data_IF_103468710598
#
_entry.id   IF_103468710598
#
_cell.length_a   1.000
_cell.length_b   1.000
_cell.length_c   1.000
_cell.angle_alpha   90.00
_cell.angle_beta   90.00
_cell.angle_gamma   90.00
#
_symmetry.space_group_name_H-M   'P 1'
#
loop_
_entity.id
_entity.type
_entity.pdbx_description
1 polymer ?
#
# COMPACT_ATOMS: atom_id res chain seq x y z
N UNK A 1 -25.34 -5.62 10.62
CA UNK A 1 -24.36 -4.70 10.10
C UNK A 1 -22.83 -6.20 9.89
N UNK A 2 -22.85 -6.34 8.72
CA UNK A 2 -21.18 -7.32 8.59
C UNK A 2 -20.04 -6.65 9.48
N UNK A 3 -19.85 -7.25 10.29
CA UNK A 3 -18.37 -6.99 10.60
C UNK A 3 -17.41 -6.99 9.80
N UNK A 4 -16.74 -5.86 9.25
CA UNK A 4 -15.81 -6.23 8.19
C UNK A 4 -14.76 -6.69 8.54
N UNK A 5 -14.41 -6.95 9.83
CA UNK A 5 -12.86 -7.82 10.33
C UNK A 5 -13.62 -8.99 9.90
N UNK A 6 -14.87 -9.48 10.53
CA UNK A 6 -15.37 -11.12 10.48
C UNK A 6 -15.27 -11.51 8.38
N UNK A 7 -15.49 -10.21 7.52
CA UNK A 7 -15.75 -10.61 5.91
C UNK A 7 -14.24 -11.01 5.91
N UNK A 8 -13.55 -9.83 5.90
CA UNK A 8 -12.03 -9.59 5.47
C UNK A 8 -11.39 -11.04 6.44
N UNK A 9 -11.40 -11.72 7.44
CA UNK A 9 -10.74 -12.74 8.10
C UNK A 9 -11.30 -13.73 7.19
N UNK A 10 -12.39 -14.03 6.56
CA UNK A 10 -12.93 -15.11 5.94
C UNK A 10 -12.90 -15.32 4.56
N UNK A 11 -12.53 -14.00 4.00
CA UNK A 11 -12.20 -13.98 2.67
C UNK A 11 -10.27 -14.79 2.70
N UNK A 12 -9.76 -14.19 3.27
CA UNK A 12 -8.28 -14.25 3.96
C UNK A 12 -8.33 -15.85 4.26
N UNK A 13 -9.09 -16.56 5.09
CA UNK A 13 -9.01 -17.77 4.99
C UNK A 13 -9.08 -18.62 4.13
N UNK A 14 -10.49 -18.63 3.51
CA UNK A 14 -10.63 -19.24 2.22
C UNK A 14 -9.82 -19.01 0.93
N UNK A 15 -9.20 -17.86 0.80
CA UNK A 15 -8.13 -17.63 -0.19
C UNK A 15 -6.67 -18.44 -0.11
N UNK A 16 -6.27 -18.16 1.59
CA UNK A 16 -5.32 -18.92 2.19
C UNK A 16 -5.34 -20.80 1.92
N UNK A 17 -6.48 -21.08 2.15
CA UNK A 17 -7.29 -22.54 2.39
C UNK A 17 -6.72 -22.71 3.92
N UNK A 18 -7.17 -21.81 4.97
CA UNK A 18 -7.32 -22.33 6.22
C UNK A 18 -8.63 -22.20 6.67
N UNK A 19 -8.49 -23.77 7.42
CA UNK A 19 -9.83 -24.32 7.53
C UNK A 19 -10.08 -23.57 8.90
N UNK A 20 -9.20 -23.38 9.97
CA UNK A 20 -9.60 -22.64 11.23
C UNK A 20 -10.27 -21.21 11.79
N UNK A 21 -10.73 -21.55 12.80
CA UNK A 21 -11.42 -20.30 12.50
C UNK A 21 -10.49 -19.60 13.82
N UNK A 22 -9.86 -18.15 13.18
CA UNK A 22 -8.98 -17.16 13.64
C UNK A 22 -10.10 -16.21 14.84
N UNK A 23 -10.07 -16.53 16.08
CA UNK A 23 -10.56 -15.59 16.85
C UNK A 23 -10.51 -14.17 16.56
N UNK A 24 -11.32 -13.25 16.19
CA UNK A 24 -11.26 -11.80 16.00
C UNK A 24 -11.39 -11.29 18.13
N UNK A 25 -10.38 -10.21 17.72
CA UNK A 25 -11.05 -9.27 18.88
C UNK A 25 -12.62 -8.36 18.71
N UNK A 26 -13.24 -8.08 20.11
CA UNK A 26 -14.27 -7.38 19.74
C UNK A 26 -14.02 -5.87 19.35
N UNK A 27 -15.45 -5.80 18.20
CA UNK A 27 -15.31 -4.82 17.74
C UNK A 27 -15.41 -3.20 18.48
N UNK A 28 -14.95 -2.18 17.45
CA UNK A 28 -14.86 -0.80 18.04
C UNK A 28 -15.74 -0.24 18.58
N UNK A 29 -15.75 0.07 20.13
CA UNK A 29 -17.48 1.07 20.31
C UNK A 29 -17.47 2.31 20.27
N UNK A 30 -18.77 2.79 20.30
CA UNK A 30 -18.94 4.38 19.81
C UNK A 30 -19.37 4.35 18.61
N UNK A 31 -19.40 6.02 18.49
CA UNK A 31 -20.30 6.77 17.03
C UNK A 31 -19.06 6.58 16.20
N UNK A 32 -18.90 6.64 14.78
CA UNK A 32 -18.07 6.90 13.58
C UNK A 32 -16.86 7.70 13.76
N UNK A 33 -18.17 8.81 14.10
CA UNK A 33 -16.98 10.12 13.87
C UNK A 33 -16.43 10.35 15.43
N UNK A 34 -16.37 9.69 16.33
CA UNK A 34 -15.72 9.38 18.00
C UNK A 34 -14.69 8.85 17.25
N UNK A 35 -14.63 7.45 16.84
CA UNK A 35 -13.42 6.88 16.23
C UNK A 35 -12.30 7.27 15.27
N UNK A 36 -13.60 8.10 14.44
CA UNK A 36 -12.42 8.85 13.19
C UNK A 36 -11.65 10.04 14.26
N UNK A 37 -12.10 10.51 14.90
CA UNK A 37 -11.69 12.00 15.70
C UNK A 37 -10.23 11.18 16.27
N UNK A 38 -10.66 9.78 17.37
CA UNK A 38 -9.52 8.91 18.22
C UNK A 38 -8.74 8.60 17.21
N UNK A 39 -8.88 8.53 15.76
CA UNK A 39 -7.65 7.84 15.27
C UNK A 39 -6.57 8.85 15.03
N UNK A 40 -6.20 9.87 15.42
CA UNK A 40 -5.69 10.87 14.41
C UNK A 40 -5.91 11.56 13.33
N UNK A 41 -6.47 10.64 12.56
CA UNK A 41 -6.55 11.37 11.00
C UNK A 41 -7.28 12.29 10.65
N UNK A 42 -8.65 13.30 11.84
CA UNK A 42 -9.23 14.22 11.81
C UNK A 42 -7.64 15.43 11.55
N UNK A 43 -6.67 15.36 12.23
CA UNK A 43 -6.00 16.36 11.85
C UNK A 43 -4.72 16.03 10.76
N UNK A 44 -5.22 15.28 9.86
CA UNK A 44 -4.72 14.67 8.13
C UNK A 44 -5.82 15.34 7.24
N UNK A 45 -7.12 15.56 7.59
CA UNK A 45 -8.08 15.59 6.66
C UNK A 45 -9.00 16.60 6.80
N UNK A 46 -9.21 17.48 5.52
CA UNK A 46 -9.89 18.87 5.45
C UNK A 46 -9.21 19.55 5.04
N UNK A 47 -9.81 21.27 4.80
CA UNK A 47 -8.73 21.81 4.25
C UNK A 47 -7.52 22.58 5.16
N UNK A 48 -7.01 23.11 4.51
CA UNK A 48 -5.50 23.63 5.50
C UNK A 48 -5.92 23.95 6.31
N UNK A 49 -6.64 25.64 5.98
CA UNK A 49 -7.22 26.58 7.13
C UNK A 49 -8.43 26.18 7.78
N UNK A 50 -9.10 25.98 8.77
CA UNK A 50 -10.31 25.26 8.94
C UNK A 50 -10.72 24.32 9.75
N UNK A 51 -11.25 23.70 10.03
CA UNK A 51 -11.64 22.48 10.87
C UNK A 51 -11.52 21.42 9.63
N UNK A 52 -11.26 19.80 10.55
CA UNK A 52 -11.47 18.99 10.19
C UNK A 52 -12.64 18.27 9.24
N UNK A 53 -12.66 17.67 8.20
CA UNK A 53 -13.63 17.42 7.99
C UNK A 53 -13.59 15.57 8.15
N UNK A 54 -15.09 14.86 8.35
CA UNK A 54 -14.85 13.84 8.65
C UNK A 54 -15.89 12.76 7.28
N UNK A 55 -14.83 11.83 7.46
CA UNK A 55 -15.87 11.41 5.83
C UNK A 55 -17.04 11.03 5.85
N UNK A 56 -17.94 11.07 4.98
CA UNK A 56 -19.52 10.67 4.95
C UNK A 56 -19.51 8.98 4.81
N UNK A 57 -18.29 8.31 5.00
CA UNK A 57 -18.39 6.62 5.32
C UNK A 57 -17.51 6.46 6.46
N UNK A 58 -17.39 5.57 7.34
CA UNK A 58 -16.67 4.79 8.34
C UNK A 58 -15.65 4.22 7.80
N UNK A 59 -14.87 4.94 7.48
CA UNK A 59 -13.51 4.75 7.07
C UNK A 59 -12.46 3.83 8.35
N UNK A 60 -13.10 4.23 9.68
CA UNK A 60 -12.43 4.23 10.98
C UNK A 60 -12.94 2.54 11.21
N UNK A 61 -14.00 2.18 10.55
CA UNK A 61 -14.37 0.99 11.03
C UNK A 61 -13.71 -0.24 10.42
N UNK A 62 -12.99 0.21 8.99
CA UNK A 62 -12.22 -0.42 7.63
C UNK A 62 -11.20 -0.37 8.47
N UNK A 63 -10.37 0.43 8.78
CA UNK A 63 -8.75 0.65 9.22
C UNK A 63 -8.49 -0.16 10.71
N UNK A 64 -10.00 0.04 11.53
CA UNK A 64 -9.74 -1.03 12.73
C UNK A 64 -10.04 -2.66 12.46
N UNK A 65 -11.08 -2.55 11.29
CA UNK A 65 -10.63 -4.04 10.89
C UNK A 65 -9.61 -5.13 10.15
N UNK A 66 -8.69 -3.77 9.58
CA UNK A 66 -7.52 -4.58 8.91
C UNK A 66 -6.39 -4.68 10.20
N UNK A 67 -6.67 -3.79 11.39
CA UNK A 67 -5.79 -4.51 12.72
C UNK A 67 -6.43 -5.71 13.31
N UNK A 68 -7.50 -5.68 13.37
CA UNK A 68 -8.86 -6.81 14.19
C UNK A 68 -7.84 -8.08 13.38
N UNK A 69 -8.17 -8.03 11.96
CA UNK A 69 -7.56 -9.32 11.08
C UNK A 69 -6.37 -9.88 11.23
N UNK A 70 -5.08 -8.82 11.45
CA UNK A 70 -3.85 -8.72 11.19
C UNK A 70 -3.70 -9.25 12.87
N UNK A 71 -4.12 -9.24 14.14
CA UNK A 71 -4.09 -9.77 15.27
C UNK A 71 -4.49 -10.86 15.14
N UNK A 72 -5.79 -11.21 14.53
CA UNK A 72 -6.55 -12.55 14.35
C UNK A 72 -5.28 -13.65 14.22
N UNK A 73 -4.92 -13.56 12.77
CA UNK A 73 -4.02 -14.43 11.90
C UNK A 73 -2.68 -14.44 13.30
N UNK A 74 -1.86 -13.28 13.60
CA UNK A 74 -0.65 -13.50 14.28
C UNK A 74 -0.96 -14.40 15.52
N UNK A 75 -2.18 -14.32 16.17
CA UNK A 75 -2.61 -15.00 17.40
C UNK A 75 -2.81 -16.49 17.21
N UNK A 76 -2.90 -16.71 15.52
CA UNK A 76 -3.11 -18.29 15.20
C UNK A 76 -2.14 -19.14 14.92
N UNK A 77 -0.98 -18.14 14.84
CA UNK A 77 -0.01 -18.28 14.39
C UNK A 77 1.23 -18.37 16.00
N UNK A 78 0.48 -18.43 16.95
CA UNK A 78 1.27 -18.59 18.48
C UNK A 78 2.01 -17.61 18.97
N UNK A 79 2.05 -16.57 17.92
CA UNK A 79 2.89 -15.49 18.65
C UNK A 79 1.77 -14.31 19.55
N UNK A 80 2.21 -13.64 20.33
CA UNK A 80 1.85 -12.73 21.08
C UNK A 80 1.06 -11.27 19.66
N UNK A 81 -0.08 -10.74 19.59
CA UNK A 81 -0.38 -10.21 18.70
C UNK A 81 0.32 -8.85 18.83
N UNK A 82 0.69 -8.12 18.05
CA UNK A 82 1.11 -6.91 17.82
C UNK A 82 0.38 -5.76 18.07
N UNK A 83 1.54 -4.67 18.99
CA UNK A 83 0.21 -3.83 19.18
C UNK A 83 -0.50 -2.85 18.46
N UNK A 84 -1.36 -3.46 17.73
CA UNK A 84 -1.93 -2.68 16.42
C UNK A 84 -2.64 -1.21 17.41
N UNK A 85 -2.51 -0.05 16.82
CA UNK A 85 -3.62 0.79 17.20
C UNK A 85 -3.78 1.56 15.64
N UNK A 86 -4.94 2.70 15.41
CA UNK A 86 -5.39 3.09 14.88
C UNK A 86 -4.14 4.44 14.40
N UNK A 87 -3.48 4.42 15.28
CA UNK A 87 -2.17 5.45 15.32
C UNK A 87 -1.09 5.30 14.22
N UNK A 88 -0.89 3.75 14.00
CA UNK A 88 -0.29 3.14 13.20
C UNK A 88 -0.26 4.15 11.69
N UNK A 89 -1.81 4.58 11.22
CA UNK A 89 -2.10 5.58 10.33
C UNK A 89 -1.53 6.81 10.50
N UNK A 90 -0.65 7.22 11.14
CA UNK A 90 -0.41 8.21 11.48
C UNK A 90 0.60 8.50 11.88
N UNK A 91 1.35 7.52 12.28
CA UNK A 91 2.81 7.16 12.79
C UNK A 91 4.03 8.10 11.90
N UNK A 92 3.78 8.22 10.55
CA UNK A 92 4.98 9.03 9.67
C UNK A 92 4.44 10.79 9.50
N UNK A 93 3.35 10.84 10.01
CA UNK A 93 2.80 12.37 9.70
C UNK A 93 3.23 13.17 11.11
N UNK A 94 3.17 12.42 12.03
CA UNK A 94 3.96 12.29 13.41
C UNK A 94 5.07 12.58 13.45
N UNK A 95 6.00 11.82 13.23
CA UNK A 95 7.70 12.01 13.03
C UNK A 95 7.74 12.87 12.34
N UNK A 96 7.12 13.61 11.11
CA UNK A 96 7.40 14.89 10.24
C UNK A 96 6.64 16.00 10.46
N UNK A 97 5.79 15.73 11.92
CA UNK A 97 4.73 16.88 12.30
C UNK A 97 4.03 17.62 10.89
N UNK A 98 3.19 16.48 10.35
CA UNK A 98 2.66 16.97 9.02
C UNK A 98 0.92 17.25 9.59
N UNK A 99 0.67 18.20 8.89
CA UNK A 99 -0.72 18.61 8.81
C UNK A 99 -1.73 18.69 7.15
N UNK A 100 -3.02 18.74 7.46
CA UNK A 100 -4.05 18.58 6.63
C UNK A 100 -3.76 19.91 5.44
N UNK A 101 -3.76 19.10 4.34
CA UNK A 101 -3.19 20.52 3.35
C UNK A 101 -4.41 20.40 2.39
N UNK A 102 -5.84 20.21 2.42
CA UNK A 102 -6.79 20.13 1.73
C UNK A 102 -6.83 19.45 -0.14
N UNK A 103 -6.53 19.92 -0.83
CA UNK A 103 -6.15 19.99 -2.13
C UNK A 103 -4.69 19.15 -2.64
N UNK A 104 -3.76 19.66 -1.63
CA UNK A 104 -2.52 19.31 -1.58
C UNK A 104 -2.33 18.28 -0.37
N UNK A 105 -1.28 17.34 -0.75
CA UNK A 105 -1.43 15.48 0.60
C UNK A 105 -0.61 16.61 1.80
N UNK A 106 -0.70 15.98 2.58
CA UNK A 106 -0.27 16.39 3.78
C UNK A 106 1.61 16.12 3.71
N UNK A 107 1.97 15.17 2.87
CA UNK A 107 3.55 15.19 2.37
C UNK A 107 3.92 16.43 1.44
N UNK A 108 2.76 17.06 1.11
CA UNK A 108 3.24 17.92 -0.21
C UNK A 108 3.52 17.44 -1.41
N UNK A 109 3.85 15.83 -1.95
CA UNK A 109 4.01 15.75 -3.51
C UNK A 109 2.92 15.30 -4.20
N UNK A 110 1.99 15.55 -3.51
CA UNK A 110 0.52 15.10 -4.38
C UNK A 110 -0.57 16.44 -4.35
N UNK A 111 -1.34 16.76 -5.43
CA UNK A 111 -2.40 17.39 -5.68
C UNK A 111 -3.39 16.95 -6.45
N UNK A 112 -4.57 17.20 -5.84
CA UNK A 112 -5.73 17.25 -6.80
C UNK A 112 -5.26 18.72 -7.78
N UNK A 113 -6.06 18.19 -9.06
CA UNK A 113 -6.20 19.35 -10.02
C UNK A 113 -7.32 19.15 -10.83
N UNK A 114 -8.18 20.41 -11.10
CA UNK A 114 -9.26 20.35 -11.93
C UNK A 114 -9.38 20.01 -13.21
N UNK A 115 -9.74 19.06 -13.91
CA UNK A 115 -9.65 19.05 -15.36
C UNK A 115 -10.55 19.95 -16.10
N UNK A 116 -11.01 19.36 -17.14
CA UNK A 116 -12.20 20.38 -17.72
C UNK A 116 -13.54 19.38 -17.65
N UNK A 117 -13.58 18.25 -17.13
CA UNK A 117 -14.82 17.48 -16.61
C UNK A 117 -14.88 16.99 -15.58
N UNK A 118 -13.85 16.54 -15.35
CA UNK A 118 -13.57 15.80 -13.51
C UNK A 118 -12.24 16.30 -12.26
N UNK A 119 -12.04 15.40 -12.10
CA UNK A 119 -10.46 16.26 -10.78
C UNK A 119 -9.59 14.99 -11.18
N UNK A 120 -8.42 14.80 -11.17
CA UNK A 120 -7.25 14.46 -10.90
C UNK A 120 -6.57 14.62 -9.69
N UNK A 121 -6.11 13.44 -9.58
CA UNK A 121 -4.56 13.05 -8.56
C UNK A 121 -3.19 13.40 -9.36
N UNK A 122 -2.45 13.90 -8.57
CA UNK A 122 -1.08 13.66 -9.70
C UNK A 122 0.19 13.99 -8.51
N UNK A 123 1.27 12.83 -8.52
CA UNK A 123 1.98 13.25 -7.50
C UNK A 123 3.17 12.81 -8.09
N UNK A 124 3.99 14.41 -7.91
CA UNK A 124 4.91 14.22 -8.09
C UNK A 124 6.47 13.90 -7.04
N UNK A 125 6.49 13.03 -6.72
CA UNK A 125 7.22 12.55 -5.45
C UNK A 125 9.00 12.39 -5.74
N UNK A 126 8.96 12.04 -6.69
CA UNK A 126 10.38 11.85 -7.48
C UNK A 126 10.82 12.66 -8.24
N UNK A 127 12.03 13.02 -7.70
CA UNK A 127 12.52 14.35 -8.81
C UNK A 127 12.79 14.40 -10.14
N UNK A 128 12.68 12.72 -10.94
CA UNK A 128 12.34 12.53 -12.45
C UNK A 128 10.82 12.98 -13.04
N UNK A 129 10.42 12.45 -12.23
CA UNK A 129 8.82 13.22 -12.52
C UNK A 129 9.02 14.57 -13.13
N UNK A 130 9.25 15.61 -12.83
CA UNK A 130 9.79 16.66 -13.59
C UNK A 130 10.32 16.59 -14.85
N UNK A 131 11.05 15.76 -14.80
CA UNK A 131 12.08 15.78 -16.34
C UNK A 131 10.85 15.38 -18.04
N UNK A 132 9.62 14.91 -17.41
CA UNK A 132 9.12 14.27 -18.28
C UNK A 132 7.75 15.78 -18.82
N UNK A 133 7.89 16.67 -17.78
CA UNK A 133 6.84 17.79 -17.38
C UNK A 133 6.59 18.22 -18.67
N UNK A 134 7.60 18.80 -19.64
CA UNK A 134 6.88 19.37 -21.02
C UNK A 134 6.76 18.34 -21.67
N UNK A 135 6.99 17.46 -22.04
CA UNK A 135 6.52 16.82 -22.69
C UNK A 135 5.09 15.69 -22.61
N UNK A 136 4.48 16.15 -21.48
CA UNK A 136 3.12 16.08 -20.77
C UNK A 136 2.38 17.16 -21.03
N UNK A 137 2.72 18.31 -21.01
CA UNK A 137 2.01 19.35 -20.74
C UNK A 137 2.01 20.70 -22.54
N UNK A 138 2.85 20.21 -22.74
CA UNK A 138 3.54 20.98 -24.21
C UNK A 138 3.60 22.47 -23.42
N UNK A 139 4.13 22.58 -22.46
CA UNK A 139 4.95 23.79 -21.67
C UNK A 139 5.88 23.65 -20.82
N UNK A 140 7.32 24.48 -21.46
CA UNK A 140 8.27 24.54 -19.99
C UNK A 140 7.73 24.55 -18.31
N UNK A 141 8.95 24.16 -17.77
CA UNK A 141 8.30 23.28 -16.57
C UNK A 141 8.37 25.01 -15.84
N UNK A 142 9.01 25.43 -15.91
CA UNK A 142 9.42 26.96 -15.08
C UNK A 142 9.80 26.69 -13.53
N UNK A 143 9.37 27.54 -12.86
CA UNK A 143 9.64 27.84 -11.37
C UNK A 143 8.06 27.54 -10.73
N UNK A 144 6.90 27.67 -11.22
CA UNK A 144 5.62 27.54 -11.19
C UNK A 144 4.82 26.48 -11.86
N UNK A 145 5.95 25.17 -11.50
CA UNK A 145 5.12 23.96 -12.47
C UNK A 145 3.93 23.46 -12.28
N UNK A 146 3.93 23.51 -11.00
CA UNK A 146 2.20 23.02 -10.34
C UNK A 146 0.67 24.18 -10.77
N UNK A 147 1.37 25.92 -11.05
CA UNK A 147 0.33 26.69 -11.86
C UNK A 147 0.19 26.24 -13.37
N UNK A 148 1.50 26.09 -14.00
CA UNK A 148 1.39 25.81 -15.64
C UNK A 148 0.32 24.08 -15.44
N UNK A 149 0.73 23.07 -14.37
CA UNK A 149 0.31 22.07 -14.59
C UNK A 149 -1.09 22.09 -14.33
N UNK A 150 -1.91 22.69 -13.26
CA UNK A 150 -3.17 23.02 -13.18
C UNK A 150 -3.60 23.73 -13.99
N UNK A 151 -3.16 24.70 -14.77
CA UNK A 151 -3.40 25.17 -16.01
C UNK A 151 -3.96 24.35 -17.46
N UNK A 152 -2.73 23.74 -17.35
CA UNK A 152 -2.73 22.43 -18.20
C UNK A 152 -3.45 21.46 -18.40
N UNK A 153 -4.09 20.76 -17.12
CA UNK A 153 -5.22 19.85 -16.73
C UNK A 153 -6.81 20.85 -16.65
N UNK A 154 -6.98 21.67 -16.68
CA UNK A 154 -7.91 22.30 -16.99
C UNK A 154 -8.59 22.62 -18.26
N UNK A 155 -7.28 22.12 -19.60
CA UNK A 155 -7.57 22.70 -20.60
C UNK A 155 -8.28 20.98 -21.46
N UNK A 156 -7.63 19.61 -20.71
CA UNK A 156 -8.15 18.38 -21.33
C UNK A 156 -9.20 17.76 -20.31
N UNK A 157 -9.90 16.73 -20.73
CA UNK A 157 -10.89 15.80 -20.13
C UNK A 157 -9.76 15.30 -19.25
N UNK A 158 -9.89 14.68 -18.07
CA UNK A 158 -9.38 13.54 -17.01
C UNK A 158 -8.96 12.49 -17.80
N UNK A 159 -10.12 11.67 -18.31
CA UNK A 159 -9.42 10.72 -19.12
C UNK A 159 -7.83 10.85 -20.12
N UNK A 160 -8.09 11.88 -20.80
CA UNK A 160 -6.88 12.35 -21.45
C UNK A 160 -5.42 12.84 -20.81
N UNK A 161 -5.66 13.84 -20.00
CA UNK A 161 -5.02 14.46 -19.18
C UNK A 161 -4.13 12.97 -18.18
N UNK A 162 -5.07 11.93 -17.93
CA UNK A 162 -4.52 11.17 -16.63
C UNK A 162 -3.73 10.03 -17.77
N UNK A 163 -3.91 9.36 -18.81
CA UNK A 163 -3.62 8.26 -20.15
C UNK A 163 -2.27 9.10 -20.74
N UNK A 164 -2.27 10.04 -20.77
CA UNK A 164 -0.84 11.09 -21.38
C UNK A 164 0.28 11.12 -20.52
N UNK A 165 -0.26 11.39 -18.68
CA UNK A 165 0.54 11.03 -18.11
C UNK A 165 1.18 9.34 -17.87
N UNK A 166 0.35 8.72 -17.80
CA UNK A 166 0.62 7.10 -17.55
C UNK A 166 1.67 6.87 -18.50
N UNK A 167 1.69 7.05 -19.97
CA UNK A 167 2.39 6.88 -21.05
C UNK A 167 3.67 7.05 -20.66
N UNK A 168 4.17 8.66 -19.77
CA UNK A 168 5.50 9.24 -19.29
C UNK A 168 5.69 8.03 -18.07
N UNK A 169 5.12 7.75 -17.45
CA UNK A 169 5.41 6.48 -16.46
C UNK A 169 5.00 7.26 -14.93
N UNK A 170 4.51 8.71 -15.30
CA UNK A 170 3.95 9.68 -13.95
C UNK A 170 2.84 8.53 -13.12
N UNK A 171 3.14 9.14 -11.80
CA UNK A 171 1.93 8.37 -10.77
C UNK A 171 0.63 9.63 -10.86
N UNK A 172 -0.21 9.01 -11.75
CA UNK A 172 -1.25 9.96 -11.31
C UNK A 172 -3.20 9.09 -12.01
N UNK A 173 -4.03 9.60 -11.57
CA UNK A 173 -5.20 9.39 -11.15
C UNK A 173 -6.44 9.61 -11.46
N UNK A 174 -7.77 8.85 -12.01
CA UNK A 174 -8.61 10.53 -11.41
C UNK A 174 -9.37 9.82 -10.37
N UNK A 175 -10.19 10.76 -9.67
CA UNK A 175 -10.39 10.86 -8.28
C UNK A 175 -11.50 9.77 -8.92
N UNK A 176 -11.63 8.53 -7.31
CA UNK A 176 -13.15 7.84 -7.68
C UNK A 176 -13.13 6.94 -8.33
N UNK A 177 -12.45 6.39 -9.38
CA UNK A 177 -12.51 5.66 -10.33
C UNK A 177 -12.93 4.30 -10.13
N UNK A 178 -14.28 3.65 -9.57
CA UNK A 178 -14.29 2.17 -9.00
C UNK A 178 -14.15 1.30 -9.63
N UNK A 179 -14.89 1.47 -11.64
CA UNK A 179 -14.97 0.74 -12.48
C UNK A 179 -13.99 1.44 -13.55
N UNK A 180 -12.63 0.59 -13.93
CA UNK A 180 -11.96 0.69 -14.85
C UNK A 180 -11.26 -0.40 -15.28
N UNK A 181 -11.08 -0.57 -16.37
CA UNK A 181 -10.03 -2.06 -17.37
C UNK A 181 -9.20 -2.36 -15.96
N UNK A 182 -8.62 -1.58 -15.04
CA UNK A 182 -7.36 -2.64 -14.35
C UNK A 182 -8.42 -3.35 -13.36
N UNK A 183 -9.52 -2.46 -13.07
CA UNK A 183 -10.39 -3.05 -11.98
C UNK A 183 -11.22 -4.40 -12.54
N UNK A 184 -11.64 -4.45 -13.72
CA UNK A 184 -12.70 -5.38 -14.36
C UNK A 184 -11.50 -6.37 -14.86
N UNK A 185 -10.03 -6.21 -15.13
CA UNK A 185 -9.07 -7.73 -15.40
C UNK A 185 -8.68 -8.31 -13.91
N UNK A 186 -9.30 -7.58 -13.15
CA UNK A 186 -8.90 -8.41 -11.38
C UNK A 186 -10.06 -8.38 -10.67
N UNK A 187 -11.48 -9.13 -11.09
CA UNK A 187 -12.38 -9.37 -10.77
C UNK A 187 -12.47 -9.64 -9.29
N UNK A 188 -11.67 -10.76 -8.82
CA UNK A 188 -11.32 -10.93 -7.98
C UNK A 188 -11.05 -10.13 -6.13
N UNK A 189 -10.12 -9.07 -7.22
CA UNK A 189 -9.62 -7.79 -5.86
C UNK A 189 -10.93 -6.89 -5.92
N UNK A 190 -11.90 -6.90 -6.48
CA UNK A 190 -12.99 -5.59 -6.69
C UNK A 190 -13.62 -5.20 -5.20
N UNK A 191 -13.75 -6.22 -4.32
CA UNK A 191 -14.10 -5.93 -2.99
C UNK A 191 -12.72 -5.62 -2.35
N UNK A 192 -11.59 -5.16 -2.64
CA UNK A 192 -10.85 -4.93 -1.64
C UNK A 192 -9.74 -5.76 -0.93
N UNK A 193 -10.15 -7.07 -1.47
CA UNK A 193 -8.94 -8.23 -1.17
C UNK A 193 -7.68 -8.52 -1.44
N UNK A 194 -7.11 -9.02 -1.39
CA UNK A 194 -5.57 -9.13 -2.15
C UNK A 194 -5.96 -10.62 -2.66
N UNK A 195 -5.21 -11.04 -3.84
CA UNK A 195 -5.08 -12.33 -4.65
C UNK A 195 -4.21 -12.98 -3.99
N UNK A 196 -4.51 -14.17 -3.92
CA UNK A 196 -3.87 -15.31 -2.81
C UNK A 196 -3.51 -16.41 -3.64
N UNK A 197 -2.52 -16.32 -4.63
CA UNK A 197 -2.42 -17.45 -5.55
C UNK A 197 -1.59 -18.72 -5.02
N UNK A 198 -2.34 -20.17 -4.54
CA UNK A 198 -1.48 -21.42 -4.02
C UNK A 198 -1.38 -22.31 -5.37
N UNK A 199 -0.17 -22.85 -4.78
CA UNK A 199 0.17 -23.89 -5.29
C UNK A 199 0.74 -25.73 -4.41
N UNK A 200 0.49 -25.16 -3.26
CA UNK A 200 0.85 -25.90 -2.38
C UNK A 200 -0.52 -26.62 -1.88
N UNK A 201 -0.78 -27.67 -1.14
CA UNK A 201 -1.62 -28.01 -0.58
C UNK A 201 -2.00 -27.04 0.44
N UNK A 202 -2.91 -27.14 1.74
CA UNK A 202 -2.47 -26.42 2.75
C UNK A 202 -2.21 -27.46 3.69
N UNK A 203 -0.83 -27.17 4.75
CA UNK A 203 -0.35 -27.47 6.06
C UNK A 203 -0.53 -26.81 7.12
N UNK A 204 0.14 -27.71 8.33
CA UNK A 204 -0.39 -26.86 10.11
C UNK A 204 0.50 -25.70 9.57
N UNK A 205 0.32 -24.70 10.69
CA UNK A 205 1.10 -23.19 11.34
C UNK A 205 2.25 -23.36 11.74
N UNK A 206 3.05 -22.36 10.43
CA UNK A 206 4.28 -21.99 10.63
C UNK A 206 4.53 -21.22 11.97
N UNK A 207 5.56 -21.50 12.56
CA UNK A 207 6.08 -21.06 13.57
C UNK A 207 7.03 -19.97 13.06
N UNK A 208 6.37 -18.44 13.59
CA UNK A 208 7.02 -17.11 12.87
C UNK A 208 8.31 -17.11 13.60
N UNK A 209 8.90 -17.64 14.36
CA UNK A 209 10.48 -17.03 15.13
C UNK A 209 11.38 -18.25 14.31
N UNK A 210 11.01 -19.25 13.58
CA UNK A 210 11.75 -19.97 12.63
C UNK A 210 11.75 -19.76 11.05
N UNK A 211 11.22 -18.35 10.80
CA UNK A 211 11.05 -17.90 9.38
C UNK A 211 12.53 -16.81 9.63
N UNK A 212 12.92 -16.83 8.12
CA UNK A 212 13.41 -16.21 7.03
C UNK A 212 12.76 -14.98 6.67
N UNK A 213 12.84 -14.05 6.68
CA UNK A 213 12.12 -12.95 5.82
C UNK A 213 12.90 -11.90 5.09
N UNK A 214 12.86 -12.40 3.62
CA UNK A 214 13.36 -10.89 2.79
C UNK A 214 12.52 -9.70 2.08
N UNK A 215 13.22 -9.05 3.10
CA UNK A 215 12.32 -7.62 2.81
C UNK A 215 13.01 -6.59 1.57
N UNK A 216 13.00 -6.64 0.42
CA UNK A 216 12.96 -5.90 -0.96
C UNK A 216 12.27 -4.95 -1.13
N UNK A 217 11.33 -4.14 -0.41
CA UNK A 217 10.71 -3.42 -0.58
C UNK A 217 11.27 -1.80 0.39
N UNK A 218 10.63 -0.72 -0.27
CA UNK A 218 11.22 0.54 0.59
C UNK A 218 9.71 1.53 0.95
N UNK A 219 10.05 2.38 1.48
CA UNK A 219 9.00 3.43 1.93
C UNK A 219 7.98 3.16 2.93
N UNK A 220 6.61 2.43 2.83
CA UNK A 220 6.36 2.19 3.80
C UNK A 220 5.46 1.21 3.89
N UNK A 221 5.14 0.98 2.69
CA UNK A 221 3.74 -0.27 2.90
C UNK A 221 4.45 -1.64 3.48
N UNK A 222 5.64 -1.83 2.35
CA UNK A 222 6.31 -3.66 2.68
C UNK A 222 7.42 -3.10 3.75
N UNK A 223 7.71 -2.01 3.91
CA UNK A 223 8.97 -2.30 5.64
C UNK A 223 7.76 -2.19 6.72
N UNK A 224 6.66 -1.88 6.77
CA UNK A 224 5.90 -1.76 7.52
C UNK A 224 5.17 -3.63 7.77
N UNK A 225 4.79 -4.50 6.54
CA UNK A 225 4.29 -5.69 6.68
C UNK A 225 5.79 -6.02 7.08
N UNK A 226 7.20 -5.82 6.70
CA UNK A 226 8.19 -6.81 7.02
C UNK A 226 8.30 -6.45 9.05
N UNK A 227 8.39 -5.15 9.28
CA UNK A 227 8.33 -4.61 10.74
C UNK A 227 7.11 -5.72 11.61
N UNK A 228 6.36 -5.58 10.90
CA UNK A 228 5.36 -6.77 11.86
C UNK A 228 5.68 -8.13 11.90
N UNK A 229 6.32 -8.42 10.32
CA UNK A 229 7.00 -9.87 10.75
C UNK A 229 8.23 -9.94 11.44
N UNK A 230 9.21 -8.56 11.97
CA UNK A 230 9.75 -8.94 12.92
C UNK A 230 9.53 -9.29 14.82
N UNK A 231 8.29 -8.35 14.60
CA UNK A 231 7.84 -8.59 15.39
C UNK A 231 7.10 -9.87 16.07
N UNK A 232 6.64 -10.45 15.40
CA UNK A 232 6.15 -12.01 15.65
C UNK A 232 7.53 -12.69 15.87
N UNK A 233 8.58 -12.48 15.95
CA UNK A 233 9.94 -13.01 16.02
C UNK A 233 10.73 -13.85 15.08
N UNK A 234 9.96 -13.21 13.76
CA UNK A 234 10.64 -13.77 12.40
C UNK A 234 12.29 -13.26 12.04
N UNK A 235 13.38 -13.70 11.53
CA UNK A 235 14.70 -12.98 11.11
C UNK A 235 14.04 -12.24 10.03
N UNK A 236 14.51 -10.69 9.85
CA UNK A 236 13.87 -10.17 8.81
C UNK A 236 15.02 -9.59 8.21
N UNK A 237 15.66 -9.40 6.81
CA UNK A 237 16.42 -9.28 6.30
C UNK A 237 16.11 -8.35 4.91
N UNK A 238 16.11 -6.91 5.57
CA UNK A 238 16.35 -6.06 4.30
C UNK A 238 16.94 -5.57 3.46
N UNK A 239 16.60 -5.51 2.25
CA UNK A 239 17.94 -5.73 1.07
C UNK A 239 17.41 -4.32 0.04
N UNK A 240 18.82 -3.19 -0.11
CA UNK A 240 18.82 -2.63 -0.80
C UNK A 240 19.71 -2.28 -1.77
N UNK A 241 19.40 -1.84 -2.98
CA UNK A 241 20.31 -1.55 -4.13
C UNK A 241 21.08 -0.49 -3.94
N UNK A 242 22.86 -0.75 -3.77
CA UNK A 242 23.83 0.40 -3.45
C UNK A 242 23.53 1.75 -4.64
N UNK A 243 22.58 1.64 -5.83
CA UNK A 243 22.49 2.77 -6.51
C UNK A 243 21.35 3.37 -6.36
N UNK A 244 20.21 2.66 -5.85
CA UNK A 244 19.25 3.20 -5.38
C UNK A 244 18.66 3.01 -4.00
N UNK A 245 19.15 3.35 -3.03
CA UNK A 245 18.35 3.15 -1.36
C UNK A 245 17.26 3.05 -1.01
N UNK A 246 17.06 3.30 0.09
CA UNK A 246 15.40 3.40 0.41
C UNK A 246 15.72 4.80 0.71
N UNK A 247 14.65 5.48 -0.54
CA UNK A 247 14.35 7.13 -0.12
C UNK A 247 14.12 7.75 1.15
N UNK A 248 13.22 6.59 1.97
CA UNK A 248 12.64 7.19 4.07
C UNK A 248 14.25 7.08 4.37
N UNK A 249 15.50 6.69 4.27
CA UNK A 249 16.62 7.58 4.65
C UNK A 249 17.03 8.40 5.09
N UNK A 250 16.72 9.23 3.90
CA UNK A 250 16.73 10.95 3.63
C UNK A 250 15.62 11.19 3.67
N UNK A 251 15.03 11.12 3.40
CA UNK A 251 13.31 12.18 3.34
C UNK A 251 12.29 11.97 4.87
N UNK A 252 13.06 10.69 5.80
CA UNK A 252 12.78 10.85 7.16
C UNK A 252 13.04 9.61 7.67
N UNK A 253 14.38 9.88 8.55
CA UNK A 253 15.26 9.12 8.65
C UNK A 253 14.72 8.61 10.37
N UNK A 254 13.38 9.01 10.86
CA UNK A 254 12.71 8.30 12.24
C UNK A 254 11.78 7.75 11.46
N UNK A 255 11.32 7.59 10.54
CA UNK A 255 10.55 7.20 10.52
C UNK A 255 11.33 5.79 9.51
N UNK A 256 12.18 6.22 8.63
CA UNK A 256 13.27 4.85 8.19
C UNK A 256 13.29 4.21 9.45
N UNK A 257 14.08 4.43 10.68
CA UNK A 257 14.49 3.83 11.87
C UNK A 257 13.47 3.11 12.45
N UNK A 258 11.79 3.70 12.47
CA UNK A 258 10.79 3.15 12.90
C UNK A 258 10.43 1.42 12.19
N UNK A 259 10.55 1.59 10.63
CA UNK A 259 10.01 0.73 10.04
C UNK A 259 10.90 -0.51 9.89
N UNK A 260 11.94 -0.07 10.13
CA UNK A 260 13.71 -1.40 9.86
C UNK A 260 14.18 -1.28 11.31
N UNK A 261 14.02 -0.76 12.38
CA UNK A 261 14.86 -0.88 13.51
C UNK A 261 15.84 -2.37 13.91
N UNK A 262 14.27 -2.86 13.69
CA UNK A 262 14.18 -4.58 13.91
C UNK A 262 15.15 -5.46 13.27
N UNK A 263 15.14 -4.85 12.07
CA UNK A 263 15.37 -5.75 10.81
C UNK A 263 17.34 -5.52 10.57
N UNK A 264 17.75 -6.87 9.80
CA UNK A 264 19.30 -6.76 9.61
C UNK A 264 19.02 -6.24 8.29
N UNK A 265 19.86 -5.09 8.35
CA UNK A 265 20.05 -4.36 6.61
C UNK A 265 21.77 -4.89 5.30
N UNK A 266 21.17 -5.17 4.73
CA UNK A 266 22.37 -5.72 3.40
C UNK A 266 21.93 -4.50 2.51
N UNK A 267 23.13 -4.48 1.91
CA UNK A 267 23.13 -3.91 0.45
C UNK A 267 23.86 -4.78 -0.93
N UNK A 268 23.23 -4.87 -1.94
CA UNK A 268 24.12 -4.98 -3.20
C UNK A 268 24.13 -4.17 -4.30
N UNK A 269 24.95 -4.61 -5.36
CA UNK A 269 25.00 -3.63 -6.67
C UNK A 269 24.35 -4.69 -7.16
N UNK A 270 23.20 -4.28 -7.73
CA UNK A 270 22.16 -5.14 -8.64
C UNK A 270 22.38 -4.84 -10.28
N UNK A 271 23.77 -3.80 -10.16
CA UNK A 271 24.04 -4.05 -11.81
C UNK A 271 25.16 -5.22 -12.13
N UNK A 272 25.86 -5.15 -11.18
CA UNK A 272 26.95 -6.70 -11.27
C UNK A 272 26.59 -7.73 -10.82
N UNK A 273 26.82 -8.71 -11.36
CA UNK A 273 26.49 -10.27 -11.33
C UNK A 273 26.63 -10.71 -9.88
N UNK A 274 27.44 -10.37 -9.62
CA UNK A 274 27.80 -11.15 -8.51
C UNK A 274 27.26 -10.67 -6.96
N UNK A 275 26.48 -9.42 -7.53
CA UNK A 275 25.17 -8.94 -6.29
C UNK A 275 23.86 -9.63 -6.66
N UNK A 276 23.58 -9.46 -8.15
CA UNK A 276 22.62 -10.00 -8.30
C UNK A 276 22.55 -11.90 -7.87
N UNK A 277 23.76 -12.12 -8.23
CA UNK A 277 23.76 -13.64 -7.79
C UNK A 277 23.36 -13.71 -6.26
N UNK A 278 24.16 -12.46 -5.29
CA UNK A 278 23.72 -12.92 -3.82
C UNK A 278 22.20 -12.54 -3.29
N UNK A 279 21.73 -11.84 -4.27
CA UNK A 279 20.20 -11.64 -4.36
C UNK A 279 19.17 -12.93 -4.15
N UNK A 280 19.32 -13.02 -5.68
CA UNK A 280 18.96 -14.69 -5.66
C UNK A 280 19.17 -16.09 -4.11
N UNK A 281 20.45 -16.48 -4.12
CA UNK A 281 21.02 -17.10 -3.10
C UNK A 281 20.20 -16.64 -1.75
N UNK A 282 20.03 -15.50 -1.61
CA UNK A 282 19.27 -14.68 -0.08
C UNK A 282 17.55 -15.05 -0.45
N UNK A 283 17.11 -15.18 -1.77
CA UNK A 283 15.87 -15.50 -2.08
C UNK A 283 15.64 -16.67 -2.24
N UNK A 284 16.67 -18.00 -2.33
CA UNK A 284 16.84 -18.95 -2.54
C UNK A 284 16.29 -19.71 -0.83
N UNK A 285 16.77 -18.62 0.29
CA UNK A 285 16.88 -19.70 1.83
C UNK A 285 15.78 -18.76 2.12
N UNK A 286 14.86 -17.95 1.43
CA UNK A 286 13.76 -17.18 1.99
C UNK A 286 12.49 -18.33 2.76
N UNK A 287 11.98 -18.27 3.55
CA UNK A 287 10.45 -18.83 3.89
C UNK A 287 9.62 -17.94 3.44
N UNK A 288 9.59 -16.77 3.20
CA UNK A 288 8.84 -15.05 2.97
C UNK A 288 9.96 -14.24 2.30
N UNK A 289 9.27 -13.61 1.10
CA UNK A 289 9.65 -12.34 0.35
C UNK A 289 8.97 -11.45 0.39
N UNK A 290 8.87 -10.32 0.69
CA UNK A 290 8.60 -9.04 0.20
C UNK A 290 8.98 -7.76 -0.55
N UNK A 291 8.42 -7.93 -1.65
CA UNK A 291 8.73 -6.90 -2.54
C UNK A 291 7.46 -6.06 -3.36
N UNK A 292 8.39 -4.68 -3.50
CA UNK A 292 7.27 -3.58 -3.82
C UNK A 292 7.64 -3.02 -5.12
N UNK A 293 8.06 -3.85 -5.82
CA UNK A 293 9.03 -3.78 -7.40
C UNK A 293 7.56 -3.61 -8.77
N UNK A 294 7.73 -2.86 -9.46
CA UNK A 294 6.72 -3.22 -10.76
C UNK A 294 7.44 -4.66 -11.25
N UNK A 295 6.28 -5.36 -11.99
CA UNK A 295 6.53 -6.81 -12.17
C UNK A 295 8.03 -7.20 -13.19
N UNK A 296 8.35 -5.95 -13.92
CA UNK A 296 8.94 -5.60 -15.02
C UNK A 296 10.82 -5.81 -14.36
N UNK A 297 10.44 -4.94 -13.07
CA UNK A 297 11.92 -4.72 -12.64
C UNK A 297 12.38 -5.96 -11.96
N UNK A 298 11.66 -6.88 -11.41
CA UNK A 298 11.51 -8.28 -10.54
C UNK A 298 12.09 -9.23 -12.01
N UNK A 299 11.30 -8.94 -13.36
CA UNK A 299 12.15 -9.93 -14.21
C UNK A 299 13.27 -9.19 -14.68
N UNK A 300 13.90 -8.02 -14.60
CA UNK A 300 14.70 -7.52 -15.26
C UNK A 300 16.03 -7.59 -14.26
N UNK A 301 15.62 -8.38 -13.35
CA UNK A 301 16.77 -9.05 -12.30
C UNK A 301 16.93 -10.70 -12.53
N UNK A 302 16.08 -10.78 -13.41
CA UNK A 302 16.22 -12.76 -13.58
C UNK A 302 15.19 -13.23 -12.32
N UNK A 303 14.51 -12.85 -11.90
CA UNK A 303 13.68 -13.08 -10.60
C UNK A 303 12.15 -12.89 -11.06
N UNK A 304 11.49 -14.67 -10.80
CA UNK A 304 10.18 -14.29 -11.32
C UNK A 304 9.39 -15.50 -10.04
N UNK A 305 9.03 -14.88 -9.55
CA UNK A 305 8.12 -14.68 -7.95
C UNK A 305 6.95 -16.25 -8.44
N UNK A 306 6.26 -16.18 -9.86
CA UNK A 306 5.66 -17.17 -9.89
C UNK A 306 6.62 -18.88 -9.96
N UNK A 307 7.56 -18.35 -10.87
CA UNK A 307 8.45 -19.98 -10.69
C UNK A 307 9.08 -20.00 -9.14
N UNK A 308 9.30 -19.37 -8.53
CA UNK A 308 9.75 -19.71 -7.73
C UNK A 308 8.96 -20.02 -6.47
N UNK A 309 7.61 -19.76 -6.48
CA UNK A 309 6.64 -20.06 -5.41
C UNK A 309 6.56 -21.22 -5.60
N UNK A 310 6.27 -21.50 -7.23
CA UNK A 310 5.89 -22.74 -7.68
C UNK A 310 6.78 -24.09 -7.04
N UNK A 311 7.94 -23.91 -7.48
CA UNK A 311 9.23 -24.81 -7.74
C UNK A 311 9.46 -24.68 -5.91
N UNK A 312 9.63 -24.14 -4.80
CA UNK A 312 9.42 -23.90 -3.59
C UNK A 312 8.21 -23.85 -2.75
N UNK A 313 6.76 -25.21 -2.55
CA UNK A 313 5.82 -24.93 -1.97
C UNK A 313 5.54 -24.58 -0.89
N UNK A 314 6.48 -24.15 0.13
CA UNK A 314 6.40 -23.16 1.38
C UNK A 314 6.74 -22.13 1.44
N UNK A 315 7.24 -21.64 0.42
CA UNK A 315 7.73 -19.89 0.34
C UNK A 315 6.46 -19.63 0.36
N UNK A 316 6.21 -18.04 0.86
CA UNK A 316 5.29 -16.79 1.05
C UNK A 316 6.21 -16.06 -0.31
N UNK A 317 5.66 -15.64 -1.24
CA UNK A 317 5.73 -14.69 -1.64
C UNK A 317 4.54 -13.24 -1.41
N UNK A 318 5.05 -11.97 -1.21
CA UNK A 318 4.28 -10.78 -0.95
C UNK A 318 4.70 -9.79 -2.11
N UNK A 319 3.90 -9.51 -2.83
CA UNK A 319 3.79 -8.45 -4.12
C UNK A 319 3.00 -7.65 -3.57
N UNK A 320 3.97 -6.16 -3.62
CA UNK A 320 2.87 -4.96 -3.54
C UNK A 320 3.11 -3.91 -4.43
N UNK A 321 2.36 -3.68 -5.13
CA UNK A 321 2.29 -2.87 -6.20
C UNK A 321 1.12 -1.74 -6.16
N UNK A 322 1.11 -0.87 -7.12
CA UNK A 322 -0.06 0.25 -7.14
C UNK A 322 -1.09 -0.11 -7.51
N UNK A 323 -1.25 -1.03 -8.61
CA UNK A 323 -2.36 -1.55 -9.34
C UNK A 323 -2.19 -2.76 -9.99
N UNK A 324 -1.74 -3.80 -8.59
CA UNK A 324 -1.50 -5.13 -9.16
C UNK A 324 -0.80 -5.62 -9.76
N UNK A 325 -0.34 -7.08 -9.76
CA UNK A 325 0.77 -7.68 -10.87
C UNK A 325 0.27 -8.06 -11.73
N UNK A 326 -1.29 -8.13 -12.56
CA UNK A 326 -1.23 -8.04 -13.98
C UNK A 326 -2.29 -6.94 -14.34
N UNK A 327 -3.39 -7.16 -15.55
CA UNK A 327 -3.96 -5.98 -16.04
C UNK A 327 -3.14 -5.09 -16.82
N UNK A 328 -4.07 -4.00 -17.03
CA UNK A 328 -3.30 -3.22 -18.29
C UNK A 328 -2.35 -2.52 -17.42
N UNK A 329 -2.64 -1.97 -16.38
CA UNK A 329 -2.16 -0.63 -14.96
C UNK A 329 -1.02 -1.92 -14.53
N UNK A 330 -0.26 -2.99 -14.33
CA UNK A 330 0.29 -3.57 -14.15
C UNK A 330 1.81 -3.04 -13.82
N UNK A 331 2.13 -2.54 -14.83
CA UNK A 331 3.16 -1.27 -14.28
C UNK A 331 3.26 -0.14 -14.56
N UNK A 332 2.27 0.37 -14.15
CA UNK A 332 1.86 1.85 -13.54
C UNK A 332 2.35 2.24 -12.43
N UNK A 333 2.82 2.97 -12.50
CA UNK A 333 3.64 4.34 -11.16
C UNK A 333 1.93 4.43 -10.26
N UNK A 334 2.57 4.76 -8.68
CA UNK A 334 1.74 5.06 -7.74
C UNK A 334 2.14 5.22 -6.72
N UNK A 335 1.49 5.73 -5.33
CA UNK A 335 2.05 6.08 -4.26
C UNK A 335 0.94 5.80 -3.36
N UNK A 336 0.67 6.01 -2.13
CA UNK A 336 0.10 5.99 -1.17
C UNK A 336 -0.69 7.26 -0.86
N UNK A 337 -1.14 8.19 -1.67
CA UNK A 337 -1.19 9.42 -1.68
C UNK A 337 -2.56 9.00 -2.98
N UNK A 338 -2.25 8.61 -4.55
CA UNK A 338 -2.68 8.80 -5.42
C UNK A 338 -3.11 7.50 -5.48
N UNK A 339 -2.96 6.41 -4.93
CA UNK A 339 -3.91 5.12 -5.05
C UNK A 339 -4.92 4.89 -4.21
N UNK A 340 -4.70 6.14 -2.71
CA UNK A 340 -5.91 6.23 -1.89
C UNK A 340 -7.15 6.96 -2.94
N UNK A 341 -6.55 8.22 -3.75
CA UNK A 341 -7.90 8.71 -4.14
C UNK A 341 -8.50 7.92 -5.53
N UNK A 342 -7.16 7.61 -6.28
CA UNK A 342 -7.44 6.50 -7.20
C UNK A 342 -8.76 5.03 -6.47
N UNK A 343 -8.78 5.05 -5.58
CA UNK A 343 -9.45 4.08 -4.56
C UNK A 343 -11.19 4.71 -4.44
N UNK A 344 -10.89 6.11 -4.70
CA UNK A 344 -12.27 6.88 -3.64
C UNK A 344 -12.17 7.73 -2.09
N UNK A 345 -10.79 7.03 -1.31
CA UNK A 345 -10.54 7.48 -0.34
C UNK A 345 -10.57 8.97 0.01
N UNK A 346 -11.97 9.71 -0.22
CA UNK A 346 -11.52 11.18 -0.19
C UNK A 346 -12.22 11.66 0.46
N UNK A 347 -12.46 13.19 1.26
CA UNK A 347 -13.57 14.10 1.53
C UNK A 347 -13.60 15.18 0.53
N UNK A 348 -14.87 15.59 0.67
CA UNK A 348 -15.75 16.56 -0.26
C UNK A 348 -15.88 18.13 0.61
N UNK A 349 -15.58 19.20 -0.04
CA UNK A 349 -15.56 20.43 0.94
C UNK A 349 -17.19 20.39 0.35
N UNK A 350 -18.03 21.97 0.98
CA UNK A 350 -18.56 22.73 0.13
C UNK A 350 -19.40 22.66 -1.07
N UNK A 351 -18.51 22.54 -1.59
CA UNK A 351 -18.42 22.77 -3.31
C UNK A 351 -18.32 21.42 -3.61
N UNK A 352 -18.10 20.19 -3.29
CA UNK A 352 -18.65 18.88 -3.42
C UNK A 352 -16.89 18.57 -4.07
N UNK A 353 -15.83 19.61 -3.96
CA UNK A 353 -14.34 19.40 -4.95
C UNK A 353 -13.49 17.96 -3.97
N UNK A 354 -12.81 17.68 -4.16
CA UNK A 354 -12.17 16.30 -3.35
C UNK A 354 -11.32 16.67 -2.47
N UNK A 355 -10.77 16.16 -0.87
CA UNK A 355 -9.59 16.65 -0.72
C UNK A 355 -8.79 15.27 -0.22
N UNK A 356 -7.65 15.30 0.14
CA UNK A 356 -7.02 14.46 1.12
C UNK A 356 -7.15 13.65 2.12
N UNK A 357 -7.39 12.50 2.41
CA UNK A 357 -7.63 12.15 3.43
C UNK A 357 -5.95 11.20 4.30
N UNK A 358 -6.03 11.69 5.02
CA UNK A 358 -4.58 11.17 5.80
C UNK A 358 -3.09 11.35 5.02
N UNK A 359 -2.63 10.86 5.17
CA UNK A 359 -0.85 11.02 4.39
C UNK A 359 -0.27 9.22 4.33
N UNK A 360 -0.17 9.73 2.54
CA UNK A 360 -0.14 8.61 1.87
C UNK A 360 -0.98 7.54 2.25
N UNK A 361 -2.02 6.96 2.58
CA UNK A 361 -2.84 6.75 3.44
C UNK A 361 -2.82 4.97 2.82
N UNK A 362 -3.12 4.82 1.59
CA UNK A 362 -3.15 3.43 1.06
C UNK A 362 -1.65 2.70 1.19
N UNK A 363 -0.15 3.60 1.64
CA UNK A 363 0.64 2.67 2.45
C UNK A 363 0.46 1.88 3.66
N UNK A 364 0.02 2.34 4.44
CA UNK A 364 -0.59 1.66 5.50
C UNK A 364 -1.52 0.66 5.75
N UNK A 365 -2.91 0.76 4.82
CA UNK A 365 -3.94 -0.03 3.95
C UNK A 365 -3.43 -1.16 3.69
N UNK A 366 -2.41 -1.10 2.64
CA UNK A 366 -1.94 -1.81 1.87
C UNK A 366 -1.07 -2.99 2.34
N UNK A 367 0.40 -2.33 3.51
CA UNK A 367 1.34 -3.26 4.15
C UNK A 367 0.34 -3.83 5.48
N UNK A 368 -0.65 -3.75 5.96
CA UNK A 368 -1.49 -4.27 7.16
C UNK A 368 -2.13 -5.61 6.27
N UNK A 369 -2.72 -4.75 4.88
CA UNK A 369 -3.75 -6.03 4.20
C UNK A 369 -2.51 -7.56 3.71
N UNK A 370 -0.92 -7.23 3.45
CA UNK A 370 0.12 -7.82 3.12
C UNK A 370 0.25 -8.73 3.95
N UNK A 371 0.29 -7.57 5.51
CA UNK A 371 0.57 -8.37 6.68
C UNK A 371 -0.51 -9.65 6.89
N UNK A 372 -1.59 -9.10 6.93
CA UNK A 372 -2.76 -10.08 7.30
C UNK A 372 -3.03 -11.54 6.42
N UNK A 373 -2.54 -10.92 5.27
CA UNK A 373 -2.38 -12.00 4.03
C UNK A 373 -1.23 -13.04 4.49
N UNK A 374 -0.07 -12.37 4.59
CA UNK A 374 1.01 -13.42 4.47
C UNK A 374 0.60 -14.04 5.95
N UNK A 375 -0.17 -13.52 6.76
CA UNK A 375 0.12 -14.51 8.33
C UNK A 375 -1.06 -15.16 8.08
N UNK A 376 -2.14 -15.30 7.47
CA UNK A 376 -3.29 -16.40 6.88
C UNK A 376 -2.37 -17.71 6.04
N UNK A 377 -1.91 -17.09 5.01
CA UNK A 377 -1.28 -18.06 4.24
C UNK A 377 -0.18 -18.90 5.38
N UNK A 378 0.54 -18.08 6.23
CA UNK A 378 1.64 -19.17 7.07
C UNK A 378 0.46 -20.04 8.01
N UNK A 379 -0.61 -19.60 8.65
CA UNK A 379 -1.85 -20.42 9.28
C UNK A 379 -2.04 -21.38 8.66
N UNK A 380 -2.25 -21.52 7.22
CA UNK A 380 -2.56 -22.30 6.01
C UNK A 380 -0.51 -23.21 5.58
N UNK A 381 0.14 -23.43 6.41
CA UNK A 381 1.26 -23.73 6.17
C UNK A 381 2.33 -23.08 5.01
N UNK A 382 1.98 -21.77 4.56
CA UNK A 382 2.72 -21.56 3.56
C UNK A 382 2.69 -21.52 2.58
N UNK A 383 3.37 -21.86 1.32
CA UNK A 383 3.02 -21.60 -0.30
C UNK A 383 2.14 -20.71 -1.57
N UNK A 384 2.33 -19.34 -0.72
CA UNK A 384 1.28 -19.04 -1.94
C UNK A 384 2.21 -17.67 -2.49
N UNK A 385 1.87 -17.11 -3.87
CA UNK A 385 2.20 -15.83 -3.79
C UNK A 385 0.79 -14.65 -3.66
N UNK A 386 1.02 -13.68 -2.90
CA UNK A 386 0.39 -12.95 -2.00
C UNK A 386 0.68 -11.38 -2.88
N UNK A 387 -0.72 -11.30 -4.25
CA UNK A 387 -0.90 -10.07 -4.99
C UNK A 387 -1.62 -8.96 -4.27
N UNK A 388 -1.07 -8.04 -3.39
CA UNK A 388 -1.61 -6.66 -2.66
C UNK A 388 -1.37 -5.28 -3.90
N UNK A 389 -2.54 -4.49 -4.37
CA UNK A 389 -2.55 -3.71 -4.78
C UNK A 389 -2.45 -2.39 -3.94
N UNK A 390 -1.71 -1.03 -3.93
CA UNK A 390 -2.49 -0.34 -3.16
C UNK A 390 -3.72 0.39 -2.97
N UNK A 391 -4.23 0.62 -4.16
CA UNK A 391 -5.55 0.68 -4.49
C UNK A 391 -6.81 -0.05 -4.39
N UNK A 392 -6.23 -1.50 -4.77
CA UNK A 392 -7.61 -2.37 -4.32
C UNK A 392 -7.84 -2.49 -2.80
N UNK A 393 -6.34 -2.40 -1.97
CA UNK A 393 -6.36 -2.36 -0.73
C UNK A 393 -6.95 -0.67 -0.09
N UNK A 394 -6.92 0.16 -0.87
CA UNK A 394 -7.71 0.87 -0.38
C UNK A 394 -8.61 1.24 -0.62
N UNK A 395 -9.30 0.42 -1.68
CA UNK A 395 -10.51 0.12 -2.14
C UNK A 395 -11.44 -0.32 -1.17
N UNK A 396 -11.15 -1.19 0.05
CA UNK A 396 -11.86 -1.95 1.05
C UNK A 396 -12.14 -0.94 2.12
N UNK A 397 -11.45 0.23 1.95
CA UNK A 397 -11.50 1.33 3.14
C UNK A 397 -12.50 2.04 2.30
N UNK A 398 -13.00 2.84 1.03
CA UNK A 398 -13.60 3.23 0.67
C UNK A 398 -14.96 2.91 0.41
N UNK A 399 -14.83 1.43 0.06
CA UNK A 399 -16.30 0.78 0.62
C UNK A 399 -17.25 0.77 1.82
N UNK A 400 -15.97 1.21 3.02
CA UNK A 400 -17.37 1.55 4.09
C UNK A 400 -18.38 1.91 3.80
N UNK A 401 -19.70 1.40 4.76
CA UNK A 401 -21.20 2.11 4.94
C UNK A 401 -20.94 3.18 5.31
N UNK A 402 -22.06 3.87 5.27
CA UNK A 402 -22.43 5.40 5.89
C UNK A 402 -22.00 5.71 6.91
N UNK A 403 -21.28 7.04 7.44
CA UNK A 403 -20.69 6.89 9.24
C UNK A 403 -21.71 7.44 9.88
#
# INVERSE_FOLDING_TARGET
MNDAARWLTGVLSQRAGYDGLASLPGPPTGPARARWLASGLAELTGPADGEPIAPARDYASRLDALVRTTQAFAAVLGAAPPSLRLDLYTERAADLGLRRGGYVSAGGAARMLRCADDWAVVNLARPEDLDVFEAWIGEPRGDAHWTTLSRGAGRLDVETFVSNGRLLGLPLARVAAPTDEQLAARPEQAEGAPGIHRWAPAGPPRDPAKLVVVDLSGLWAGPLCGRLFAELGAKVIKVESMTRPDGAREGSPAFFARMNGGKQCVTFDFRAESGRLALRTLIERADVVIEAARPRAMAQLGIDPVAITRSRPHTVWISLTAYGRTGPWSNAVGFGDDCAVAAGVVVRDAAGAPMFVGDALADPIAGLMATAAGFAVLAAGGGALVDVSLREAALFVAQAPAA
#
